data_IF_313630395670
#
_entry.id   IF_313630395670
#
_cell.length_a   1.000
_cell.length_b   1.000
_cell.length_c   1.000
_cell.angle_alpha   90.00
_cell.angle_beta   90.00
_cell.angle_gamma   90.00
#
_symmetry.space_group_name_H-M   'P 1'
#
loop_
_entity.id
_entity.type
_entity.pdbx_description
1 polymer ?
#
# COMPACT_ATOMS: atom_id res chain seq x y z
N UNK A 1 -37.98 -4.61 -25.82
CA UNK A 1 -38.02 -3.96 -23.90
C UNK A 1 -37.02 -5.62 -23.31
N UNK A 2 -37.72 -6.40 -22.67
CA UNK A 2 -37.07 -7.56 -22.67
C UNK A 2 -35.89 -7.58 -22.87
N UNK A 3 -35.55 -8.37 -24.27
CA UNK A 3 -33.69 -8.68 -24.97
C UNK A 3 -32.75 -7.43 -24.09
N UNK A 4 -33.31 -6.23 -24.76
CA UNK A 4 -32.43 -4.79 -23.72
C UNK A 4 -31.85 -5.12 -22.63
N UNK A 5 -32.83 -5.45 -21.50
CA UNK A 5 -32.75 -5.40 -20.11
C UNK A 5 -31.77 -6.42 -19.92
N UNK A 6 -31.86 -7.58 -20.76
CA UNK A 6 -30.50 -8.86 -20.39
C UNK A 6 -29.89 -8.92 -20.90
N UNK A 7 -29.60 -7.95 -22.13
CA UNK A 7 -27.96 -7.73 -22.45
C UNK A 7 -27.53 -6.76 -21.84
N UNK A 8 -28.26 -5.63 -21.12
CA UNK A 8 -27.78 -4.71 -20.26
C UNK A 8 -27.23 -5.30 -18.90
N UNK A 9 -28.14 -6.46 -18.38
CA UNK A 9 -27.70 -6.91 -17.16
C UNK A 9 -26.80 -8.00 -17.47
N UNK A 10 -25.98 -8.49 -18.38
CA UNK A 10 -25.30 -9.48 -18.54
C UNK A 10 -23.74 -8.64 -19.28
N UNK A 11 -23.83 -7.38 -19.67
CA UNK A 11 -22.77 -6.32 -19.30
C UNK A 11 -22.44 -5.90 -18.39
N UNK A 12 -23.48 -5.58 -17.57
CA UNK A 12 -23.05 -5.42 -16.28
C UNK A 12 -22.55 -6.40 -15.32
N UNK A 13 -22.90 -7.49 -15.37
CA UNK A 13 -22.50 -8.71 -14.67
C UNK A 13 -20.78 -8.92 -14.87
N UNK A 14 -20.59 -8.65 -16.59
CA UNK A 14 -19.34 -8.93 -16.44
C UNK A 14 -18.27 -7.64 -16.26
N UNK A 15 -18.94 -6.82 -16.64
CA UNK A 15 -18.38 -5.56 -15.61
C UNK A 15 -17.77 -5.17 -14.33
N UNK A 16 -19.09 -5.82 -13.58
CA UNK A 16 -18.68 -6.22 -12.04
C UNK A 16 -17.26 -6.90 -11.42
N UNK A 17 -18.27 -8.53 -12.05
CA UNK A 17 -16.55 -9.46 -12.55
C UNK A 17 -15.11 -8.66 -12.76
N UNK A 18 -15.01 -7.77 -13.89
CA UNK A 18 -13.89 -7.83 -13.98
C UNK A 18 -13.47 -6.63 -13.58
N UNK A 19 -13.78 -5.96 -12.37
CA UNK A 19 -13.64 -4.59 -11.65
C UNK A 19 -13.29 -5.46 -10.11
N UNK A 20 -13.88 -6.72 -9.92
CA UNK A 20 -14.20 -7.44 -8.37
C UNK A 20 -12.03 -8.21 -9.42
N UNK A 21 -11.89 -8.59 -10.40
CA UNK A 21 -10.81 -9.12 -10.37
C UNK A 21 -9.52 -7.94 -9.94
N UNK A 22 -9.78 -7.00 -10.82
CA UNK A 22 -8.94 -5.45 -10.88
C UNK A 22 -9.07 -5.95 -9.16
N UNK A 23 -9.91 -5.32 -8.66
CA UNK A 23 -9.68 -5.44 -7.19
C UNK A 23 -8.13 -6.24 -6.55
N UNK A 24 -8.81 -7.83 -6.70
CA UNK A 24 -8.38 -8.58 -6.20
C UNK A 24 -6.66 -8.77 -6.70
N UNK A 25 -6.20 -8.39 -7.81
CA UNK A 25 -4.84 -8.63 -8.44
C UNK A 25 -4.64 -7.10 -7.48
N UNK A 26 -4.56 -6.20 -7.61
CA UNK A 26 -4.16 -4.65 -6.79
C UNK A 26 -3.43 -5.21 -5.41
N UNK A 27 -4.54 -6.32 -4.92
CA UNK A 27 -4.39 -6.94 -3.55
C UNK A 27 -3.39 -7.67 -3.57
N UNK A 28 -3.11 -8.47 -4.38
CA UNK A 28 -2.12 -9.63 -4.87
C UNK A 28 -0.47 -9.04 -4.99
N UNK A 29 -0.79 -7.94 -6.12
CA UNK A 29 0.55 -7.37 -6.04
C UNK A 29 1.09 -6.39 -4.87
N UNK A 30 -0.30 -5.66 -4.01
CA UNK A 30 0.73 -5.23 -3.11
C UNK A 30 1.51 -6.30 -1.51
N UNK A 31 0.67 -7.31 -1.46
CA UNK A 31 1.00 -8.76 -0.89
C UNK A 31 2.27 -8.88 -0.87
N UNK A 32 2.60 -9.27 -2.66
CA UNK A 32 4.02 -9.55 -2.99
C UNK A 32 4.86 -8.55 -2.40
N UNK A 33 4.59 -6.89 -3.12
CA UNK A 33 5.80 -6.07 -2.67
C UNK A 33 5.49 -5.99 -1.00
N UNK A 34 4.93 -6.50 -0.63
CA UNK A 34 5.20 -6.49 1.16
C UNK A 34 5.78 -7.99 1.82
N UNK A 35 5.93 -8.98 0.89
CA UNK A 35 6.90 -10.03 1.32
C UNK A 35 7.85 -9.82 1.09
N UNK A 36 8.28 -8.28 0.49
CA UNK A 36 9.91 -8.39 -0.55
C UNK A 36 10.48 -9.75 -1.36
N UNK A 37 9.79 -10.48 -1.17
CA UNK A 37 10.18 -12.05 -2.54
C UNK A 37 8.65 -12.40 -3.65
N UNK A 38 8.70 -12.62 -5.07
CA UNK A 38 8.21 -12.96 -5.86
C UNK A 38 8.28 -14.21 -6.52
N UNK A 39 9.39 -15.09 -5.41
CA UNK A 39 9.28 -16.71 -5.97
C UNK A 39 7.65 -17.90 -6.29
N UNK A 40 8.00 -18.52 -7.25
CA UNK A 40 6.94 -19.16 -7.37
C UNK A 40 6.13 -19.89 -6.36
N UNK A 41 7.06 -20.42 -5.69
CA UNK A 41 5.80 -21.07 -4.51
C UNK A 41 5.03 -19.85 -3.22
N UNK A 42 5.57 -18.84 -3.50
CA UNK A 42 4.53 -17.85 -2.70
C UNK A 42 3.49 -17.43 -3.60
N UNK A 43 3.31 -16.85 -4.98
CA UNK A 43 2.98 -16.94 -6.03
C UNK A 43 2.03 -17.97 -5.92
N UNK A 44 2.15 -19.08 -6.16
CA UNK A 44 0.91 -20.27 -6.01
C UNK A 44 0.40 -20.53 -4.71
N UNK A 45 0.77 -20.01 -3.53
CA UNK A 45 0.23 -20.21 -2.10
C UNK A 45 -0.95 -19.06 -2.18
N UNK A 46 -0.27 -17.74 -2.55
CA UNK A 46 -1.43 -16.74 -2.89
C UNK A 46 -2.58 -17.23 -3.52
N UNK A 47 -2.00 -17.56 -4.49
CA UNK A 47 -3.13 -17.96 -5.47
C UNK A 47 -4.40 -19.12 -4.55
N UNK A 48 -4.08 -19.88 -3.96
CA UNK A 48 -4.45 -20.87 -3.20
C UNK A 48 -5.60 -19.76 -2.38
N UNK A 49 -5.00 -19.21 -1.83
CA UNK A 49 -5.39 -18.44 -0.50
C UNK A 49 -6.62 -17.44 -1.03
N UNK A 50 -6.67 -16.89 -2.35
CA UNK A 50 -7.28 -16.39 -3.29
C UNK A 50 -8.67 -16.92 -3.73
N UNK A 51 -8.20 -18.36 -3.67
CA UNK A 51 -10.19 -19.50 -3.77
C UNK A 51 -10.99 -18.85 -2.54
N UNK A 52 -11.11 -18.31 -1.20
CA UNK A 52 -11.63 -18.45 -0.39
C UNK A 52 -11.93 -16.93 -0.15
N UNK A 53 -12.70 -16.41 0.59
CA UNK A 53 -13.32 -15.25 0.01
C UNK A 53 -12.74 -14.34 1.56
N UNK A 54 -12.30 -15.09 2.81
CA UNK A 54 -11.93 -15.00 3.89
C UNK A 54 -10.76 -14.95 4.62
N UNK A 55 -10.05 -15.66 3.72
CA UNK A 55 -9.06 -15.33 2.87
C UNK A 55 -8.54 -14.06 2.66
N UNK A 56 -9.13 -13.59 1.64
CA UNK A 56 -8.67 -12.48 0.91
C UNK A 56 -8.99 -11.36 2.12
N UNK A 57 -9.93 -11.37 2.73
CA UNK A 57 -10.14 -10.33 3.96
C UNK A 57 -8.49 -10.27 4.76
N UNK A 58 -8.28 -11.27 5.40
CA UNK A 58 -7.17 -11.59 6.08
C UNK A 58 -6.28 -10.57 5.53
N UNK A 59 -5.41 -11.27 4.18
CA UNK A 59 -4.52 -10.87 3.16
C UNK A 59 -4.54 -8.76 2.87
N UNK A 60 -5.63 -9.06 3.15
CA UNK A 60 -6.71 -7.24 2.74
C UNK A 60 -5.55 -6.70 4.30
N UNK A 61 -6.06 -7.18 5.35
CA UNK A 61 -5.85 -6.62 7.24
C UNK A 61 -4.34 -6.49 6.66
N UNK A 62 -3.60 -7.30 6.83
CA UNK A 62 -1.99 -7.42 6.81
C UNK A 62 -1.57 -6.44 5.89
N UNK A 63 -1.77 -6.70 4.62
CA UNK A 63 -1.49 -5.66 3.92
C UNK A 63 -1.86 -4.01 4.04
N UNK A 64 -2.55 -3.53 4.54
CA UNK A 64 -3.14 -1.90 5.03
C UNK A 64 -2.42 -1.60 6.23
N UNK A 65 -2.34 -2.43 7.17
CA UNK A 65 -1.38 -2.76 8.37
C UNK A 65 0.27 -2.53 8.03
N UNK A 66 0.82 -2.98 7.36
CA UNK A 66 2.16 -2.67 6.85
C UNK A 66 2.19 -1.60 6.02
N UNK A 67 0.98 -1.19 5.26
CA UNK A 67 1.50 0.19 4.35
C UNK A 67 1.16 1.20 5.61
N UNK A 68 0.34 1.53 6.00
CA UNK A 68 0.42 1.97 7.50
C UNK A 68 1.89 2.17 8.03
N UNK A 69 2.22 0.71 8.82
CA UNK A 69 3.45 1.22 9.19
C UNK A 69 4.79 1.84 8.75
N UNK A 70 4.72 1.65 7.46
CA UNK A 70 5.54 2.00 6.63
C UNK A 70 5.32 3.69 6.58
N UNK A 71 4.23 3.50 6.50
CA UNK A 71 4.33 5.14 6.07
C UNK A 71 4.74 6.52 7.33
N UNK A 72 4.27 4.98 8.08
CA UNK A 72 4.48 6.14 9.76
C UNK A 72 6.14 5.88 10.52
N UNK A 73 6.71 5.27 9.97
CA UNK A 73 8.12 5.07 9.74
C UNK A 73 8.87 6.37 9.14
N UNK A 74 8.37 6.46 7.76
CA UNK A 74 8.39 7.24 6.62
C UNK A 74 8.59 9.00 7.01
N UNK A 75 7.31 8.90 7.71
CA UNK A 75 7.21 10.40 8.37
C UNK A 75 8.36 10.83 9.51
N UNK A 76 8.23 9.53 10.80
CA UNK A 76 9.15 9.62 11.02
C UNK A 76 10.65 10.08 11.23
N UNK A 77 11.42 9.16 10.16
CA UNK A 77 12.67 9.61 9.69
C UNK A 77 12.16 10.63 8.98
N UNK A 78 11.68 11.51 7.88
CA UNK A 78 11.55 12.63 7.88
C UNK A 78 11.37 13.84 8.44
N UNK A 79 10.60 13.50 9.55
CA UNK A 79 10.88 14.56 10.95
C UNK A 79 11.73 14.25 11.72
N UNK A 80 12.83 13.38 11.58
CA UNK A 80 14.06 13.29 12.38
C UNK A 80 15.45 14.20 11.71
N UNK A 81 15.01 14.06 10.62
CA UNK A 81 15.86 14.71 9.44
C UNK A 81 15.72 16.14 9.49
N UNK A 82 14.03 16.41 9.78
CA UNK A 82 14.56 18.06 9.88
C UNK A 82 14.74 18.82 11.12
N UNK A 83 14.15 18.27 12.22
CA UNK A 83 14.89 18.35 13.29
C UNK A 83 16.11 18.58 13.18
N UNK A 84 17.11 17.55 12.54
CA UNK A 84 18.33 17.64 12.96
C UNK A 84 18.99 18.64 11.88
N UNK A 85 18.42 19.45 10.53
CA UNK A 85 18.74 20.13 10.03
C UNK A 85 18.33 21.74 10.62
N UNK A 86 17.17 21.83 11.27
CA UNK A 86 16.96 22.84 12.46
C UNK A 86 17.88 22.93 13.52
N UNK A 87 18.57 21.49 13.99
CA UNK A 87 19.12 22.10 15.36
C UNK A 87 20.96 22.52 14.99
N UNK A 88 21.32 21.87 13.86
CA UNK A 88 22.58 22.28 12.92
C UNK A 88 22.41 23.51 12.47
N UNK A 89 21.62 24.18 11.84
CA UNK A 89 21.44 25.67 11.79
C UNK A 89 21.20 26.43 13.06
N UNK A 90 20.48 26.09 14.09
CA UNK A 90 20.79 26.87 15.10
C UNK A 90 21.97 26.79 16.27
N UNK A 91 22.71 25.41 15.69
CA UNK A 91 24.40 25.73 16.16
C UNK A 91 25.28 26.68 15.63
N UNK A 92 25.30 26.60 14.47
CA UNK A 92 26.10 27.19 13.45
C UNK A 92 25.42 28.79 13.72
N UNK A 93 24.31 28.96 14.29
CA UNK A 93 23.60 30.75 14.24
C UNK A 93 24.43 30.94 15.61
N UNK A 94 24.88 30.28 16.93
CA UNK A 94 24.68 30.06 18.02
C UNK A 94 26.44 30.52 17.83
N UNK A 95 27.27 29.53 17.23
CA UNK A 95 28.61 29.74 17.00
C UNK A 95 28.78 31.42 16.18
N UNK A 96 28.26 31.54 15.33
CA UNK A 96 28.39 32.89 14.56
C UNK A 96 27.97 34.35 15.47
N UNK A 97 27.20 33.93 16.69
CA UNK A 97 27.26 35.43 17.51
C UNK A 97 28.44 35.44 18.57
N UNK A 98 28.58 34.04 18.71
CA UNK A 98 29.79 34.08 20.06
C UNK A 98 31.16 34.60 19.12
N UNK A 99 31.43 34.47 17.80
CA UNK A 99 32.30 35.21 17.40
C UNK A 99 32.26 36.87 17.45
N UNK A 100 31.45 37.05 16.79
CA UNK A 100 31.38 38.34 16.56
C UNK A 100 31.29 39.33 18.14
N UNK A 101 31.59 38.90 19.40
CA UNK A 101 31.62 39.10 20.48
C UNK A 101 33.01 39.52 20.88
#
# INVERSE_FOLDING_TARGET
MGIVILILSFAIYNQRYTISQYKDNDLKYRYIKMQGQATEENIYRLEKQFRYNDNIKIIRKQVDKYEELVREQAEQVERAKRNSEEAEKLQLEVESLKVRK
#
